data_IF_973830683851
#
_entry.id   IF_973830683851
#
_cell.length_a   1.000
_cell.length_b   1.000
_cell.length_c   1.000
_cell.angle_alpha   90.00
_cell.angle_beta   90.00
_cell.angle_gamma   90.00
#
_symmetry.space_group_name_H-M   'P 1'
#
loop_
_entity.id
_entity.type
_entity.pdbx_description
1 polymer ?
#
# COMPACT_ATOMS: atom_id res chain seq x y z
N UNK A 1 -0.11 -7.50 -27.36
CA UNK A 1 -0.27 -6.37 -26.54
C UNK A 1 -0.36 -7.12 -25.06
N UNK A 2 0.38 -6.36 -24.11
CA UNK A 2 1.48 -5.55 -24.01
C UNK A 2 2.41 -6.27 -22.65
N UNK A 3 3.56 -6.51 -23.00
CA UNK A 3 4.94 -6.96 -21.66
C UNK A 3 5.34 -6.07 -21.08
N UNK A 4 4.69 -4.72 -21.14
CA UNK A 4 5.35 -3.76 -20.63
C UNK A 4 5.23 -3.47 -19.29
N UNK A 5 4.51 -4.07 -17.94
CA UNK A 5 4.91 -4.08 -16.80
C UNK A 5 5.89 -4.77 -15.95
N UNK A 6 6.46 -5.93 -16.44
CA UNK A 6 7.60 -6.22 -15.78
C UNK A 6 8.69 -5.49 -16.17
N UNK A 7 8.73 -4.61 -17.37
CA UNK A 7 10.03 -3.76 -17.73
C UNK A 7 10.23 -2.43 -17.08
N UNK A 8 9.68 -2.40 -15.94
CA UNK A 8 9.77 -1.47 -14.56
C UNK A 8 10.20 -1.64 -13.65
N UNK A 9 10.73 -3.31 -13.69
CA UNK A 9 11.31 -3.68 -12.21
C UNK A 9 12.78 -2.81 -12.39
N UNK A 10 13.03 -2.22 -11.20
CA UNK A 10 14.44 -2.09 -10.86
C UNK A 10 15.43 -2.71 -10.22
N UNK A 11 16.36 -3.40 -10.42
CA UNK A 11 17.30 -4.65 -9.45
C UNK A 11 18.41 -3.76 -8.35
N UNK A 12 17.97 -4.22 -7.09
CA UNK A 12 18.64 -3.69 -6.40
C UNK A 12 19.54 -4.82 -5.76
N UNK A 13 20.28 -4.53 -5.04
CA UNK A 13 21.53 -5.02 -4.51
C UNK A 13 21.50 -4.97 -3.33
N UNK A 14 21.25 -6.51 -2.73
CA UNK A 14 21.65 -7.17 -1.30
C UNK A 14 22.70 -7.66 -0.72
N UNK A 15 23.00 -7.38 0.36
CA UNK A 15 21.70 -6.59 1.37
C UNK A 15 22.04 -5.28 1.35
N UNK A 16 21.02 -4.20 1.79
CA UNK A 16 21.10 -2.83 1.54
C UNK A 16 20.70 -2.35 2.86
N UNK A 17 20.65 -1.04 3.05
CA UNK A 17 19.63 -0.27 4.13
C UNK A 17 17.66 -0.65 3.84
N UNK A 18 17.41 -0.63 4.57
CA UNK A 18 15.70 -1.08 3.98
C UNK A 18 14.99 -0.08 5.53
N UNK A 19 14.29 0.15 4.73
CA UNK A 19 12.43 1.44 5.36
C UNK A 19 11.57 0.40 6.06
N UNK A 20 11.66 0.16 7.04
CA UNK A 20 10.48 -0.60 7.66
C UNK A 20 9.08 0.62 7.66
N UNK A 21 8.34 0.51 6.55
CA UNK A 21 7.03 1.74 6.72
C UNK A 21 5.80 1.44 7.16
N UNK A 22 4.87 1.68 7.86
CA UNK A 22 3.97 1.25 8.81
C UNK A 22 2.86 2.31 8.03
N UNK A 23 1.76 1.91 7.35
CA UNK A 23 1.04 2.87 6.33
C UNK A 23 -0.23 2.53 7.51
N UNK A 24 -0.96 3.26 7.51
CA UNK A 24 -2.52 3.03 8.32
C UNK A 24 -3.62 3.60 7.31
N UNK A 25 -4.25 2.94 7.32
CA UNK A 25 -5.78 3.24 7.04
C UNK A 25 -6.56 3.79 8.11
N UNK A 26 -6.79 5.34 7.94
CA UNK A 26 -7.99 5.48 9.18
C UNK A 26 -9.06 6.21 8.25
N UNK A 27 -9.99 7.27 9.01
CA UNK A 27 -10.97 7.93 8.53
C UNK A 27 -11.25 7.68 6.53
N UNK A 28 -10.98 6.93 6.23
CA UNK A 28 -10.86 6.37 4.66
C UNK A 28 -9.73 6.82 3.95
N UNK A 29 -8.75 7.46 4.50
CA UNK A 29 -7.36 7.73 4.20
C UNK A 29 -6.23 7.04 4.31
N UNK A 30 -5.30 6.32 3.35
CA UNK A 30 -4.10 6.03 3.71
C UNK A 30 -2.84 6.78 4.00
N UNK A 31 -2.03 6.94 4.92
CA UNK A 31 -1.23 7.88 6.05
C UNK A 31 0.17 7.00 5.64
N UNK A 32 1.39 7.25 5.74
CA UNK A 32 2.26 6.57 6.64
C UNK A 32 2.48 7.10 7.73
N UNK A 33 2.81 6.39 9.39
CA UNK A 33 2.82 6.84 10.27
C UNK A 33 3.70 6.69 11.18
N UNK A 34 4.57 5.78 10.46
CA UNK A 34 5.89 5.18 10.97
C UNK A 34 7.12 5.03 9.77
N UNK A 35 7.97 5.25 9.81
CA UNK A 35 9.22 5.03 9.00
C UNK A 35 10.02 4.57 10.35
N UNK A 36 11.32 3.12 10.31
CA UNK A 36 12.39 2.57 10.52
C UNK A 36 13.52 2.64 9.66
N UNK A 37 14.48 2.61 9.69
CA UNK A 37 15.79 2.46 9.36
C UNK A 37 16.16 1.23 9.82
N UNK A 38 16.33 0.24 8.81
CA UNK A 38 16.77 -1.41 9.16
C UNK A 38 18.17 -1.27 8.20
N UNK A 39 19.61 -0.94 9.48
CA UNK A 39 20.73 -0.55 8.30
C UNK A 39 21.38 -1.91 7.47
N UNK A 40 21.20 -2.83 7.32
CA UNK A 40 20.98 -3.90 6.08
C UNK A 40 20.41 -4.83 6.44
N UNK A 41 19.55 -5.21 5.52
CA UNK A 41 18.83 -6.70 5.09
C UNK A 41 18.74 -7.04 3.62
N UNK A 42 18.27 -8.66 3.29
CA UNK A 42 17.68 -9.06 2.16
C UNK A 42 16.17 -8.89 2.17
N UNK A 43 15.59 -8.57 1.48
CA UNK A 43 14.03 -8.47 1.29
C UNK A 43 14.22 -9.58 -0.32
N UNK A 44 13.04 -10.57 -0.25
CA UNK A 44 12.38 -11.61 -1.14
C UNK A 44 12.10 -10.66 -2.26
N UNK A 45 12.64 -11.43 -3.11
CA UNK A 45 12.38 -10.70 -5.03
C UNK A 45 10.69 -10.35 -4.75
N UNK A 46 11.05 -9.27 -5.86
CA UNK A 46 9.56 -8.61 -6.40
C UNK A 46 8.57 -9.64 -6.71
N UNK A 47 7.33 -9.47 -6.51
CA UNK A 47 6.42 -10.29 -6.51
C UNK A 47 6.10 -9.84 -7.59
N UNK A 48 5.33 -10.81 -8.39
CA UNK A 48 5.47 -11.52 -10.55
C UNK A 48 3.98 -11.03 -10.51
N UNK A 49 3.12 -9.62 -11.13
CA UNK A 49 1.73 -10.34 -11.08
C UNK A 49 1.27 -11.01 -12.10
N UNK A 50 0.67 -11.92 -12.35
CA UNK A 50 0.17 -12.72 -13.13
C UNK A 50 -0.17 -12.36 -14.33
N UNK A 51 -0.80 -11.49 -14.66
CA UNK A 51 -1.24 -10.66 -15.93
C UNK A 51 -1.45 -9.16 -15.37
N UNK A 52 -0.09 -9.27 -15.80
CA UNK A 52 0.53 -7.66 -15.07
C UNK A 52 -0.18 -6.42 -14.88
N UNK A 53 -0.41 -5.84 -15.68
CA UNK A 53 -1.57 -4.72 -15.32
C UNK A 53 -2.45 -4.51 -14.59
N UNK A 54 -3.09 -5.94 -15.41
CA UNK A 54 -4.73 -6.43 -15.53
C UNK A 54 -4.76 -7.57 -14.32
N UNK A 55 -3.90 -7.24 -13.71
CA UNK A 55 -4.09 -8.56 -12.42
C UNK A 55 -4.92 -8.19 -12.00
N UNK A 56 -5.51 -9.12 -11.13
CA UNK A 56 -6.84 -8.50 -9.95
C UNK A 56 -6.11 -9.09 -8.44
N UNK A 57 -6.55 -7.72 -7.03
CA UNK A 57 -6.35 -8.02 -5.86
C UNK A 57 -5.49 -7.00 -5.88
N UNK A 58 -4.79 -7.11 -4.73
CA UNK A 58 -4.19 -6.15 -4.29
C UNK A 58 -2.66 -6.08 -3.62
N UNK A 59 -1.70 -5.11 -4.22
CA UNK A 59 -0.55 -5.19 -3.86
C UNK A 59 0.57 -3.54 -4.20
N UNK A 60 1.40 -3.47 -3.05
CA UNK A 60 1.63 -2.27 -3.01
C UNK A 60 3.19 -2.43 -3.83
N UNK A 61 3.74 -1.24 -4.17
CA UNK A 61 5.06 -0.94 -5.33
C UNK A 61 5.86 0.37 -4.33
N UNK A 62 7.15 0.28 -4.41
CA UNK A 62 7.77 0.97 -3.89
C UNK A 62 8.47 1.73 -5.16
N UNK A 63 8.40 2.81 -5.60
CA UNK A 63 8.23 3.20 -6.60
C UNK A 63 9.02 4.67 -6.81
N UNK A 64 10.28 5.10 -7.48
CA UNK A 64 10.13 6.40 -8.27
C UNK A 64 9.59 7.70 -8.87
N UNK A 65 10.44 8.93 -8.62
CA UNK A 65 9.06 10.04 -9.37
C UNK A 65 8.87 9.43 -11.11
N UNK A 66 9.83 8.36 -11.66
CA UNK A 66 9.19 8.37 -12.88
C UNK A 66 8.78 6.71 -13.33
N UNK A 67 7.96 6.07 -12.44
CA UNK A 67 7.30 4.97 -12.39
C UNK A 67 8.49 3.60 -12.47
N UNK A 68 9.11 3.73 -11.61
CA UNK A 68 10.28 2.56 -11.49
C UNK A 68 10.20 1.79 -10.68
N UNK A 69 9.71 0.79 -10.40
CA UNK A 69 9.25 0.02 -9.62
C UNK A 69 10.52 -0.75 -8.38
N UNK A 70 11.07 -0.90 -7.41
CA UNK A 70 12.27 -1.41 -6.85
C UNK A 70 11.65 -2.36 -5.84
N UNK A 71 10.17 -2.57 -5.44
CA UNK A 71 9.89 -4.01 -5.09
C UNK A 71 8.38 -4.15 -5.07
N UNK A 72 7.89 -4.57 -5.26
CA UNK A 72 6.36 -5.25 -4.96
C UNK A 72 6.35 -6.25 -4.03
N UNK A 73 4.58 -6.21 -3.67
CA UNK A 73 4.48 -7.45 -2.62
C UNK A 73 2.91 -7.40 -2.60
N UNK A 74 2.48 -8.52 -3.01
CA UNK A 74 0.73 -9.03 -3.38
C UNK A 74 0.57 -9.75 -2.40
N UNK A 75 -0.36 -9.01 -1.80
CA UNK A 75 -1.32 -9.10 -0.28
C UNK A 75 -2.63 -9.17 -0.49
N UNK A 76 -3.17 -10.03 0.54
CA UNK A 76 -5.10 -10.50 0.01
C UNK A 76 -5.52 -8.94 0.61
N UNK A 77 -6.31 -8.65 -0.51
CA UNK A 77 -6.84 -6.99 -0.24
C UNK A 77 -7.70 -6.93 1.44
N UNK A 78 -6.56 -6.27 2.08
CA UNK A 78 -6.98 -5.74 3.64
C UNK A 78 -8.88 -5.48 3.58
N UNK A 79 -9.17 -4.46 2.41
CA UNK A 79 -10.43 -3.85 2.40
C UNK A 79 -11.37 -5.16 2.04
N UNK A 80 -11.43 -5.95 1.56
CA UNK A 80 -11.82 -6.82 0.57
C UNK A 80 -12.89 -7.95 1.83
N UNK A 81 -14.34 -7.89 1.69
CA UNK A 81 -14.72 -8.95 2.77
C UNK A 81 -14.62 -8.35 4.10
N UNK A 82 -14.87 -7.60 4.61
CA UNK A 82 -15.13 -6.98 5.93
C UNK A 82 -16.57 -6.98 6.59
N UNK A 83 -16.69 -7.87 7.39
CA UNK A 83 -18.20 -8.47 7.86
C UNK A 83 -18.25 -7.62 9.57
N UNK A 84 -18.96 -6.68 9.39
CA UNK A 84 -19.60 -6.15 10.91
C UNK A 84 -20.50 -6.66 11.66
N UNK A 85 -20.61 -7.78 12.54
CA UNK A 85 -21.23 -8.07 13.49
C UNK A 85 -22.10 -6.60 14.36
N UNK A 86 -23.65 -6.68 14.60
CA UNK A 86 -23.95 -6.03 15.52
C UNK A 86 -24.18 -6.33 17.04
N UNK A 87 -24.18 -5.79 17.63
CA UNK A 87 -24.29 -6.73 19.65
C UNK A 87 -26.15 -7.18 19.33
N UNK A 88 -26.66 -7.27 18.24
CA UNK A 88 -27.67 -8.30 18.10
C UNK A 88 -27.51 -9.07 17.04
N UNK A 89 -26.78 -9.78 16.53
CA UNK A 89 -26.05 -10.83 15.39
C UNK A 89 -26.53 -10.05 14.44
N UNK A 90 -26.88 -9.61 13.57
CA UNK A 90 -27.42 -8.48 12.35
C UNK A 90 -26.02 -8.44 11.93
N UNK A 91 -25.61 -8.88 10.47
CA UNK A 91 -24.65 -9.31 9.93
C UNK A 91 -24.52 -8.14 9.12
N UNK A 92 -23.35 -6.96 8.67
CA UNK A 92 -23.61 -5.94 7.13
C UNK A 92 -22.27 -5.92 7.05
N UNK A 93 -22.39 -6.75 5.18
CA UNK A 93 -20.87 -6.32 4.81
C UNK A 93 -20.60 -4.91 4.34
N UNK A 94 -19.81 -4.70 4.85
CA UNK A 94 -18.62 -3.38 4.97
C UNK A 94 -18.66 -2.84 3.58
N UNK A 95 -19.17 -1.76 2.91
CA UNK A 95 -18.80 -1.19 1.67
C UNK A 95 -17.53 -0.77 1.96
N UNK A 96 -16.60 0.17 2.84
CA UNK A 96 -16.10 0.56 3.81
C UNK A 96 -15.22 -0.18 4.90
N UNK A 97 -13.87 -0.35 5.20
CA UNK A 97 -13.74 -0.45 6.75
C UNK A 97 -14.46 0.17 7.65
N UNK A 98 -14.76 -0.23 8.65
CA UNK A 98 -15.09 0.60 9.46
C UNK A 98 -13.56 0.92 10.98
N UNK A 99 -12.83 0.19 10.64
CA UNK A 99 -11.35 0.03 11.72
C UNK A 99 -10.46 0.57 10.67
N UNK A 100 -9.25 0.96 11.81
CA UNK A 100 -7.95 1.12 11.52
C UNK A 100 -7.38 0.13 11.47
N UNK A 101 -7.04 0.05 10.09
CA UNK A 101 -6.04 -0.90 9.57
C UNK A 101 -4.44 -0.38 9.47
N UNK A 102 -3.58 -0.98 9.93
CA UNK A 102 -2.26 -1.07 10.25
C UNK A 102 -1.27 -2.40 9.33
N UNK A 103 -0.48 -1.44 8.26
CA UNK A 103 -0.02 -2.62 6.99
C UNK A 103 1.72 -2.39 7.78
N UNK A 104 2.49 -3.56 7.64
CA UNK A 104 4.12 -2.74 7.53
C UNK A 104 4.41 -3.39 6.39
N UNK A 105 5.41 -2.14 5.72
CA UNK A 105 5.98 -2.48 4.56
C UNK A 105 7.28 -2.67 4.34
N UNK A 106 8.66 -3.54 3.68
CA UNK A 106 10.10 -3.04 3.75
C UNK A 106 10.26 -2.92 2.32
N UNK A 107 10.50 -1.76 2.07
CA UNK A 107 10.96 -0.69 1.37
C UNK A 107 12.96 -0.75 1.13
N UNK A 108 13.38 -0.56 0.09
CA UNK A 108 14.51 -0.36 -0.11
C UNK A 108 15.23 0.42 0.18
N UNK A 109 16.13 1.29 1.27
CA UNK A 109 16.70 2.50 1.27
C UNK A 109 17.15 2.94 0.34
N UNK A 110 17.20 3.38 -0.70
CA UNK A 110 17.98 3.49 -2.01
C UNK A 110 17.50 5.32 -2.29
N UNK A 111 18.34 5.61 -2.53
CA UNK A 111 17.70 7.33 -3.08
C UNK A 111 16.85 7.57 -4.35
N UNK A 112 16.70 6.86 -5.24
CA UNK A 112 15.71 6.78 -6.66
C UNK A 112 14.11 6.72 -5.98
N UNK A 113 13.83 6.04 -4.71
CA UNK A 113 12.29 5.46 -4.23
C UNK A 113 11.92 6.54 -2.96
N UNK A 114 11.19 7.11 -4.12
CA UNK A 114 10.13 8.86 -3.27
C UNK A 114 8.63 8.50 -3.05
N UNK A 115 7.88 7.24 -3.74
CA UNK A 115 6.80 6.91 -3.65
C UNK A 115 6.13 5.72 -2.89
N UNK A 116 5.03 5.34 -2.22
CA UNK A 116 5.18 3.91 -1.93
C UNK A 116 3.56 4.11 -2.45
N UNK A 117 3.14 2.86 -3.90
CA UNK A 117 1.58 2.91 -4.67
C UNK A 117 1.04 1.64 -3.66
N UNK A 118 -0.26 1.79 -3.45
CA UNK A 118 -1.28 0.91 -3.17
C UNK A 118 -1.89 0.70 -4.26
N UNK A 119 -2.48 -0.39 -4.70
CA UNK A 119 -2.56 -0.47 -5.94
C UNK A 119 -3.91 -1.50 -5.32
N UNK A 120 -5.28 -1.35 -5.51
CA UNK A 120 -6.84 -2.25 -5.57
C UNK A 120 -7.20 -1.98 -7.39
N UNK A 121 -7.19 -3.53 -7.40
CA UNK A 121 -7.76 -3.94 -8.84
C UNK A 121 -9.11 -5.35 -8.38
N UNK A 122 -10.09 -4.15 -8.36
CA UNK A 122 -10.88 -5.20 -8.66
C UNK A 122 -11.81 -5.67 -9.58
N UNK A 123 -12.55 -6.80 -9.73
CA UNK A 123 -13.35 -7.13 -10.46
C UNK A 123 -14.47 -6.43 -10.80
N UNK A 124 -14.95 -5.74 -11.61
CA UNK A 124 -16.32 -5.05 -11.88
C UNK A 124 -17.28 -5.42 -11.25
N UNK A 125 -18.26 -5.65 -10.16
CA UNK A 125 -19.65 -5.92 -9.99
C UNK A 125 -20.27 -5.38 -11.17
N UNK A 126 -21.23 -6.40 -11.27
CA UNK A 126 -22.50 -6.63 -12.45
C UNK A 126 -22.78 -5.07 -12.73
N UNK A 127 -23.04 -4.56 -13.87
CA UNK A 127 -23.50 -3.29 -14.15
C UNK A 127 -22.92 -2.21 -14.04
N UNK A 128 -21.90 -2.22 -13.30
CA UNK A 128 -20.35 -1.32 -13.04
C UNK A 128 -19.46 -0.69 -14.37
N UNK A 129 -19.08 -0.23 -14.90
CA UNK A 129 -18.05 0.05 -15.94
C UNK A 129 -17.00 -0.27 -15.32
N UNK A 130 -15.81 -0.80 -16.22
CA UNK A 130 -14.49 -1.11 -14.90
C UNK A 130 -13.62 -0.11 -15.18
N UNK A 131 -13.63 0.22 -14.60
CA UNK A 131 -12.63 1.49 -13.43
C UNK A 131 -11.37 0.50 -13.62
N UNK A 132 -10.28 0.82 -14.18
CA UNK A 132 -9.23 0.50 -13.93
C UNK A 132 -8.54 0.45 -12.70
N UNK A 133 -7.19 0.02 -12.43
CA UNK A 133 -6.67 -0.26 -11.33
C UNK A 133 -6.60 1.21 -10.33
N UNK A 134 -7.73 1.03 -9.15
CA UNK A 134 -7.61 2.15 -8.35
C UNK A 134 -5.66 2.53 -7.78
N UNK A 135 -5.43 3.54 -7.80
CA UNK A 135 -3.98 3.66 -7.14
C UNK A 135 -4.24 5.05 -6.32
N UNK A 136 -3.52 4.69 -4.79
CA UNK A 136 -3.44 5.40 -3.82
C UNK A 136 -1.81 5.67 -3.68
N UNK A 137 -1.50 6.92 -3.70
CA UNK A 137 0.23 7.20 -3.97
C UNK A 137 0.12 8.40 -2.74
N UNK A 138 1.49 6.94 -1.67
CA UNK A 138 1.85 8.04 -0.59
C UNK A 138 3.44 8.58 -1.11
N UNK A 139 3.70 9.44 -0.42
CA UNK A 139 5.07 10.94 -0.48
C UNK A 139 6.18 9.77 0.27
N UNK A 140 7.00 8.93 0.14
CA UNK A 140 7.55 8.36 1.09
C UNK A 140 8.96 9.42 1.04
N UNK A 141 8.07 10.29 2.75
CA UNK A 141 9.88 11.04 2.87
C UNK A 141 10.82 10.49 3.37
N UNK A 142 12.26 11.33 2.98
CA UNK A 142 13.51 11.24 3.25
C UNK A 142 13.62 10.61 4.96
N UNK A 143 13.50 11.66 5.74
CA UNK A 143 13.30 12.07 6.78
C UNK A 143 12.84 10.82 7.63
N UNK A 144 13.32 10.00 8.33
CA UNK A 144 13.48 8.87 9.11
C UNK A 144 12.37 9.22 10.48
N UNK A 145 11.43 9.91 11.00
CA UNK A 145 11.12 10.35 11.73
C UNK A 145 9.98 9.25 12.74
N UNK A 146 10.73 8.61 13.70
CA UNK A 146 9.59 7.87 14.39
C UNK A 146 8.19 8.29 14.81
N UNK A 147 7.10 7.46 15.01
CA UNK A 147 5.82 7.94 15.11
C UNK A 147 5.08 9.04 14.79
N UNK A 148 4.81 9.27 13.61
CA UNK A 148 4.06 10.55 13.40
C UNK A 148 2.96 10.88 13.83
N UNK A 149 2.80 11.98 14.94
CA UNK A 149 1.77 11.72 15.78
C UNK A 149 0.87 12.26 15.46
N UNK A 150 -0.41 11.57 15.33
CA UNK A 150 -1.57 11.42 14.87
C UNK A 150 -2.29 13.08 15.22
N UNK A 151 -1.71 13.62 13.97
CA UNK A 151 -2.88 15.69 14.41
C UNK A 151 -3.58 15.21 14.66
N UNK A 152 -4.46 14.88 16.28
CA UNK A 152 -5.64 15.28 16.69
C UNK A 152 -6.38 16.92 16.19
N UNK A 153 -7.26 16.31 14.97
CA UNK A 153 -7.71 17.47 13.79
C UNK A 153 -9.18 18.00 15.38
N UNK A 154 -8.60 19.43 15.74
CA UNK A 154 -9.92 20.49 16.26
C UNK A 154 -10.61 19.72 17.32
N UNK A 155 -10.25 20.47 18.65
CA UNK A 155 -10.90 20.47 19.57
C UNK A 155 -12.31 21.27 19.10
N UNK A 156 -13.73 20.58 19.40
CA UNK A 156 -14.80 20.99 19.76
C UNK A 156 -14.63 21.54 21.24
N UNK A 157 -14.10 23.08 21.32
CA UNK A 157 -15.32 23.97 22.18
C UNK A 157 -16.49 24.10 22.54
N UNK A 158 -17.45 23.75 23.20
CA UNK A 158 -18.38 23.95 23.90
C UNK A 158 -19.53 24.15 22.64
#
# INVERSE_FOLDING_TARGET
MSTENQSRLIAVRYPCPVRRVTIQWSRQEWKIVKQVLVPSMTLPAPDTLPAGAESLGFWIEAVDGKGGIYQREVMPDPLLGMEQFAKGGEMTRLNHPPHDIALEILVPDVAGISEVHLVSNQKPQDGATASGPKRTVLALPREIGGDIPDHPGGGHQH
#
